data_IF_523826278453
#
_entry.id   IF_523826278453
#
_cell.length_a   1.000
_cell.length_b   1.000
_cell.length_c   1.000
_cell.angle_alpha   90.00
_cell.angle_beta   90.00
_cell.angle_gamma   90.00
#
_symmetry.space_group_name_H-M   'P 1'
#
loop_
_entity.id
_entity.type
_entity.pdbx_description
1 polymer ?
#
# COMPACT_ATOMS: atom_id res chain seq x y z
N UNK A 1 -21.09 -37.46 12.88
CA UNK A 1 -19.68 -37.44 12.76
C UNK A 1 -19.14 -37.49 11.32
N UNK A 2 -18.19 -36.52 10.89
CA UNK A 2 -17.82 -35.36 11.41
C UNK A 2 -17.50 -34.36 10.04
N UNK A 3 -18.54 -33.84 9.87
CA UNK A 3 -18.47 -32.92 8.93
C UNK A 3 -17.94 -31.57 9.41
N UNK A 4 -17.76 -31.44 10.69
CA UNK A 4 -17.82 -29.91 11.06
C UNK A 4 -16.22 -29.75 11.20
N UNK A 5 -15.63 -30.33 10.84
CA UNK A 5 -13.90 -30.63 10.66
C UNK A 5 -13.51 -29.61 9.37
N UNK A 6 -13.94 -29.76 8.43
CA UNK A 6 -13.44 -29.29 6.58
C UNK A 6 -13.74 -27.60 6.84
N UNK A 7 -14.88 -27.02 7.23
CA UNK A 7 -15.12 -25.48 7.27
C UNK A 7 -14.29 -25.01 8.22
N UNK A 8 -13.75 -25.03 9.40
CA UNK A 8 -12.96 -24.88 10.50
C UNK A 8 -11.36 -24.58 9.89
N UNK A 9 -10.92 -25.46 8.69
CA UNK A 9 -9.44 -25.41 8.31
C UNK A 9 -9.38 -24.44 7.41
N UNK A 10 -10.82 -23.98 6.77
CA UNK A 10 -10.89 -22.49 5.56
C UNK A 10 -10.86 -21.09 6.22
N UNK A 11 -11.31 -21.08 7.79
CA UNK A 11 -11.58 -19.89 8.10
C UNK A 11 -10.17 -19.52 9.03
N UNK A 12 -9.43 -20.42 9.99
CA UNK A 12 -8.30 -20.42 10.56
C UNK A 12 -7.20 -20.02 9.72
N UNK A 13 -7.19 -20.22 8.33
CA UNK A 13 -5.86 -19.94 7.33
C UNK A 13 -6.12 -18.65 7.19
N UNK A 14 -7.26 -17.43 7.09
CA UNK A 14 -7.82 -16.14 6.49
C UNK A 14 -7.11 -15.44 7.69
N UNK A 15 -7.23 -15.38 8.98
CA UNK A 15 -7.38 -14.68 10.75
C UNK A 15 -6.45 -14.68 11.66
N UNK A 16 -5.14 -15.18 11.05
CA UNK A 16 -3.98 -15.19 12.07
C UNK A 16 -2.96 -14.15 11.51
N UNK A 17 -3.14 -13.02 11.17
CA UNK A 17 -2.33 -11.92 11.03
C UNK A 17 -2.17 -10.93 12.44
N UNK A 18 -1.81 -11.83 13.29
CA UNK A 18 -1.21 -11.17 14.40
C UNK A 18 0.20 -10.23 13.69
N UNK A 19 -0.57 -9.18 14.02
CA UNK A 19 0.32 -7.59 14.13
C UNK A 19 1.14 -7.93 15.33
N UNK A 20 1.90 -8.70 15.83
CA UNK A 20 2.91 -8.98 17.28
C UNK A 20 3.76 -7.45 16.79
N UNK A 21 3.82 -6.28 17.14
CA UNK A 21 4.77 -5.14 17.42
C UNK A 21 5.90 -5.96 18.35
N UNK A 22 6.91 -6.98 17.54
CA UNK A 22 7.80 -6.36 18.62
C UNK A 22 8.24 -5.61 19.19
N UNK A 23 8.35 -5.37 20.77
CA UNK A 23 8.83 -4.61 21.84
C UNK A 23 10.41 -5.23 21.79
N UNK A 24 11.39 -4.51 21.54
CA UNK A 24 12.72 -4.71 22.69
C UNK A 24 13.96 -6.00 22.03
N UNK A 25 14.94 -4.79 21.59
CA UNK A 25 15.75 -4.85 22.81
C UNK A 25 17.07 -4.33 21.47
N UNK A 26 17.51 -3.16 22.95
CA UNK A 26 18.75 -2.19 22.88
C UNK A 26 20.10 -3.42 22.93
N UNK A 27 20.84 -3.22 21.14
CA UNK A 27 22.27 -3.32 21.28
C UNK A 27 23.20 -2.33 21.27
N UNK A 28 24.07 -1.89 22.04
CA UNK A 28 25.40 -1.21 22.15
C UNK A 28 26.15 -1.51 21.12
N UNK A 29 26.86 -0.87 20.23
CA UNK A 29 28.22 -0.03 20.19
C UNK A 29 28.01 0.74 19.48
N UNK A 30 29.32 1.81 19.18
CA UNK A 30 30.71 2.18 19.45
C UNK A 30 30.78 3.52 19.96
N UNK A 31 31.62 3.86 20.75
CA UNK A 31 31.81 5.59 21.75
C UNK A 31 32.51 6.50 20.94
N UNK A 32 32.47 6.69 19.83
CA UNK A 32 32.62 8.15 19.53
C UNK A 32 31.29 8.89 18.91
N UNK A 33 30.21 7.92 18.57
CA UNK A 33 28.94 8.37 18.11
C UNK A 33 27.79 8.69 19.27
N UNK A 34 28.15 8.53 20.35
CA UNK A 34 26.84 8.46 21.75
C UNK A 34 27.20 9.72 22.17
N UNK A 35 28.20 10.86 22.09
CA UNK A 35 28.54 12.32 22.78
C UNK A 35 27.99 13.37 21.58
N UNK A 36 27.69 13.13 20.24
CA UNK A 36 27.17 13.90 19.04
C UNK A 36 25.92 13.20 18.96
N UNK A 37 25.15 12.25 19.76
CA UNK A 37 23.59 11.58 19.44
C UNK A 37 22.89 13.00 20.88
N UNK A 38 23.43 12.50 21.76
CA UNK A 38 23.21 12.94 22.94
C UNK A 38 22.89 14.93 22.59
N UNK A 39 23.93 15.38 21.78
CA UNK A 39 23.51 16.95 21.82
C UNK A 39 22.18 17.42 20.70
N UNK A 40 22.21 16.15 19.99
CA UNK A 40 20.84 16.39 19.34
C UNK A 40 19.56 15.81 19.59
N UNK A 41 19.63 15.10 20.94
CA UNK A 41 18.73 15.01 21.86
C UNK A 41 18.42 15.94 22.96
N UNK A 42 19.23 16.92 22.84
CA UNK A 42 19.33 17.82 24.26
C UNK A 42 18.52 19.32 23.25
N UNK A 43 19.28 19.31 22.30
CA UNK A 43 18.93 20.57 21.36
C UNK A 43 17.93 20.62 19.97
N UNK A 44 17.13 21.39 19.48
CA UNK A 44 16.01 20.77 18.17
C UNK A 44 16.75 21.31 17.76
N UNK A 45 17.07 19.72 16.63
CA UNK A 45 18.15 19.18 15.89
C UNK A 45 17.19 19.25 14.36
N UNK A 46 18.10 19.32 13.12
CA UNK A 46 17.73 18.40 12.03
C UNK A 46 18.35 17.94 10.99
N UNK A 47 18.84 16.83 10.67
CA UNK A 47 19.21 16.10 9.93
C UNK A 47 19.54 16.38 8.75
N UNK A 48 20.97 16.68 7.65
CA UNK A 48 21.08 16.80 6.69
C UNK A 48 20.97 15.71 5.59
N UNK A 49 21.04 15.50 4.51
CA UNK A 49 21.15 14.39 3.56
C UNK A 49 22.49 14.00 3.18
N UNK A 50 22.88 14.92 2.66
CA UNK A 50 24.53 15.22 2.35
C UNK A 50 25.57 15.58 3.26
N UNK A 51 27.00 15.13 2.94
CA UNK A 51 27.56 15.36 4.11
C UNK A 51 27.94 17.49 3.75
N UNK A 52 28.82 17.73 4.38
CA UNK A 52 29.17 19.13 4.55
C UNK A 52 29.62 19.85 2.81
N UNK A 53 29.23 20.48 2.52
CA UNK A 53 29.57 21.24 1.33
C UNK A 53 29.00 20.35 0.00
N UNK A 54 27.98 19.74 0.68
CA UNK A 54 27.45 18.78 -0.61
C UNK A 54 25.96 19.16 -0.94
N UNK A 55 25.13 18.66 -1.64
CA UNK A 55 23.57 18.87 -1.68
C UNK A 55 23.38 17.44 -3.25
N UNK A 56 22.25 17.83 -2.87
CA UNK A 56 21.14 17.00 -4.08
C UNK A 56 21.20 16.93 -4.77
N UNK A 57 21.89 16.25 -5.94
CA UNK A 57 21.57 16.17 -7.67
C UNK A 57 20.62 14.91 -8.05
N UNK A 58 19.99 14.72 -8.80
CA UNK A 58 18.75 13.71 -9.27
C UNK A 58 19.34 12.43 -7.42
N UNK A 59 19.97 11.97 -7.77
CA UNK A 59 20.04 10.85 -6.68
C UNK A 59 21.44 10.73 -5.55
N UNK A 60 22.52 11.70 -6.19
CA UNK A 60 23.62 11.71 -6.07
C UNK A 60 23.96 13.01 -5.08
N UNK A 61 25.15 12.79 -4.03
CA UNK A 61 25.17 13.70 -3.56
C UNK A 61 26.33 14.82 -4.91
N UNK A 62 26.55 16.31 -5.16
CA UNK A 62 27.14 16.93 -5.61
C UNK A 62 27.89 17.95 -4.58
N UNK A 63 29.55 18.37 -4.84
CA UNK A 63 29.74 19.51 -4.27
C UNK A 63 29.33 20.88 -4.78
N UNK A 64 29.20 21.69 -3.61
CA UNK A 64 28.92 22.88 -3.89
C UNK A 64 29.73 23.62 -4.38
N UNK A 65 29.52 24.96 -5.26
CA UNK A 65 30.79 25.86 -5.39
C UNK A 65 31.06 27.03 -4.62
N UNK A 66 32.20 27.00 -4.69
CA UNK A 66 32.94 28.11 -3.44
C UNK A 66 31.82 29.03 -3.34
N UNK A 67 31.61 29.63 -2.06
CA UNK A 67 31.09 30.75 -1.81
C UNK A 67 29.83 30.73 -1.27
N UNK A 68 29.06 29.56 -1.73
CA UNK A 68 27.44 29.13 -1.49
C UNK A 68 27.64 28.98 -0.27
N UNK A 69 26.40 29.88 0.41
CA UNK A 69 26.25 29.15 1.85
C UNK A 69 24.71 27.98 2.48
N UNK A 70 25.34 26.86 3.00
CA UNK A 70 23.80 25.86 3.37
C UNK A 70 23.33 26.53 4.78
N UNK A 71 22.66 27.56 4.63
CA UNK A 71 22.17 27.50 6.34
C UNK A 71 20.36 27.57 6.15
N UNK A 72 19.80 26.85 5.05
CA UNK A 72 18.46 26.69 4.89
C UNK A 72 17.81 27.71 5.38
N UNK A 73 18.29 29.19 5.42
CA UNK A 73 17.46 30.74 5.57
C UNK A 73 16.30 30.48 4.63
N UNK A 74 16.72 29.97 3.47
CA UNK A 74 15.01 29.85 2.78
C UNK A 74 13.80 29.13 3.50
N UNK A 75 13.81 27.93 4.01
CA UNK A 75 12.97 27.06 4.67
C UNK A 75 12.39 27.73 6.20
N UNK A 76 11.28 27.92 6.12
CA UNK A 76 9.96 28.36 6.79
C UNK A 76 9.90 27.79 8.10
N UNK A 77 9.43 27.72 9.56
CA UNK A 77 9.33 27.07 10.11
C UNK A 77 7.79 27.71 10.35
N UNK A 78 7.29 26.36 10.92
CA UNK A 78 5.67 26.21 11.62
C UNK A 78 5.50 26.01 13.37
N UNK A 79 4.72 26.24 13.56
CA UNK A 79 4.17 26.09 14.55
C UNK A 79 3.19 24.65 15.16
N UNK A 80 2.75 23.68 16.36
CA UNK A 80 2.10 23.05 15.91
C UNK A 80 0.51 22.96 15.31
N UNK A 81 0.12 24.24 14.98
CA UNK A 81 -0.93 24.26 14.27
C UNK A 81 -0.72 24.48 12.75
N UNK A 82 0.17 24.28 12.20
CA UNK A 82 1.11 24.77 10.90
C UNK A 82 0.50 26.45 10.72
N UNK A 83 0.87 27.13 11.27
CA UNK A 83 0.72 28.24 11.44
C UNK A 83 2.55 28.92 11.31
N UNK A 84 2.64 29.91 10.35
CA UNK A 84 3.84 30.30 10.03
C UNK A 84 4.36 31.02 10.96
N UNK A 85 5.87 31.04 11.66
CA UNK A 85 6.13 31.62 12.76
C UNK A 85 6.90 32.26 12.35
N UNK A 86 7.42 32.94 11.16
CA UNK A 86 7.92 33.88 10.39
C UNK A 86 9.87 33.85 10.86
N UNK A 87 9.91 32.58 11.35
CA UNK A 87 11.69 32.06 11.41
C UNK A 87 12.24 31.21 10.49
N UNK A 88 13.44 31.40 10.14
CA UNK A 88 13.57 30.27 9.42
C UNK A 88 14.77 29.30 10.16
N UNK A 89 14.92 27.96 9.75
CA UNK A 89 15.71 26.79 10.63
C UNK A 89 16.88 27.14 10.87
N UNK A 90 17.54 28.02 10.35
CA UNK A 90 19.21 28.45 10.84
C UNK A 90 18.84 29.27 12.50
N UNK A 91 17.24 29.99 12.48
CA UNK A 91 16.89 30.58 13.96
C UNK A 91 17.07 29.84 14.87
N UNK A 92 16.56 28.54 14.60
CA UNK A 92 15.43 27.99 15.72
C UNK A 92 16.02 26.49 15.70
N UNK A 93 16.71 26.00 15.19
CA UNK A 93 16.95 24.01 14.45
C UNK A 93 18.60 24.49 14.20
N UNK A 94 19.25 23.50 14.65
CA UNK A 94 20.54 23.01 14.35
C UNK A 94 20.72 21.67 13.42
N UNK A 95 21.57 22.36 12.52
CA UNK A 95 21.41 21.73 11.46
C UNK A 95 23.21 20.63 11.45
N UNK A 96 21.99 19.17 11.83
CA UNK A 96 23.06 18.48 11.99
C UNK A 96 23.47 17.07 10.81
N UNK A 97 24.52 17.77 10.79
CA UNK A 97 25.71 16.68 9.23
C UNK A 97 26.21 15.15 9.88
N UNK A 98 25.39 14.38 10.17
CA UNK A 98 26.14 13.06 10.42
C UNK A 98 25.49 11.91 9.76
N UNK A 99 25.78 10.62 9.66
CA UNK A 99 25.51 9.33 8.98
C UNK A 99 24.87 9.03 10.27
N UNK A 100 23.50 9.22 10.28
CA UNK A 100 22.17 8.99 10.57
C UNK A 100 21.15 7.78 9.95
N UNK A 101 21.50 8.37 8.57
CA UNK A 101 20.78 7.44 7.73
C UNK A 101 22.05 6.03 6.97
N UNK A 102 22.03 5.21 7.87
CA UNK A 102 22.65 3.56 7.76
C UNK A 102 22.32 3.13 6.32
N UNK A 103 22.87 2.33 5.67
CA UNK A 103 22.99 1.89 4.14
C UNK A 103 21.64 0.81 4.38
N UNK A 104 20.64 0.60 5.00
CA UNK A 104 19.45 -0.29 5.00
C UNK A 104 18.56 0.73 5.64
N UNK A 105 18.79 1.88 4.98
CA UNK A 105 18.08 3.32 4.59
C UNK A 105 18.05 3.09 3.96
N UNK A 106 15.86 3.41 3.11
CA UNK A 106 16.14 3.75 1.56
C UNK A 106 15.21 5.04 1.63
N UNK A 107 16.14 5.98 1.14
CA UNK A 107 15.70 7.35 1.17
C UNK A 107 15.13 7.72 -0.65
N UNK A 108 13.66 8.71 0.00
CA UNK A 108 12.62 8.79 -1.04
C UNK A 108 12.23 10.16 -1.09
N UNK A 109 11.37 10.53 -2.34
CA UNK A 109 11.16 11.80 -2.60
C UNK A 109 9.52 10.75 -2.36
N UNK A 110 8.92 12.19 -1.76
CA UNK A 110 7.29 11.42 -1.77
C UNK A 110 6.69 12.11 -2.11
N UNK A 111 5.55 11.93 -3.89
CA UNK A 111 5.11 12.96 -3.94
C UNK A 111 3.73 13.14 -3.79
N UNK A 112 3.17 13.93 -4.73
CA UNK A 112 2.05 15.04 -4.01
C UNK A 112 1.80 15.13 -2.32
N UNK A 113 2.74 15.45 -1.99
CA UNK A 113 3.06 16.25 -0.73
C UNK A 113 2.98 17.35 0.20
N UNK A 114 3.11 17.72 1.05
CA UNK A 114 3.21 19.17 1.48
C UNK A 114 4.17 18.93 2.47
N UNK A 115 5.43 19.60 2.66
CA UNK A 115 6.00 19.38 3.68
C UNK A 115 5.88 20.55 4.97
N UNK A 116 5.97 21.02 6.20
CA UNK A 116 6.15 21.59 7.25
C UNK A 116 6.92 21.06 8.86
N UNK A 117 8.06 21.58 8.26
CA UNK A 117 8.85 21.04 9.74
C UNK A 117 8.71 22.38 10.81
N UNK A 118 8.36 21.47 11.85
CA UNK A 118 7.88 22.08 12.84
C UNK A 118 9.48 22.91 14.13
N UNK A 119 8.57 23.91 14.97
CA UNK A 119 9.58 24.24 15.83
C UNK A 119 10.35 23.59 16.85
N UNK A 120 9.50 22.02 16.61
CA UNK A 120 10.45 20.88 17.60
C UNK A 120 11.22 20.11 16.51
N UNK A 121 11.68 20.36 15.47
CA UNK A 121 12.27 19.54 14.37
C UNK A 121 11.46 18.21 13.87
N UNK A 122 10.23 18.33 14.17
CA UNK A 122 9.50 16.70 13.48
C UNK A 122 9.27 17.74 11.86
N UNK A 123 8.71 17.04 11.13
CA UNK A 123 8.29 16.82 9.80
C UNK A 123 7.27 16.72 9.92
N UNK A 124 5.97 17.54 9.74
CA UNK A 124 4.53 17.54 9.17
C UNK A 124 4.90 17.11 7.68
N UNK A 125 4.02 16.17 7.54
CA UNK A 125 3.53 15.70 5.63
C UNK A 125 1.97 15.80 5.71
N UNK A 126 1.51 16.82 4.84
CA UNK A 126 0.20 16.81 4.43
C UNK A 126 0.01 15.69 2.83
N UNK A 127 -0.41 15.33 3.03
CA UNK A 127 -0.64 14.58 1.68
C UNK A 127 -1.47 15.23 0.72
N UNK A 128 -1.39 15.96 -0.59
CA UNK A 128 -2.61 16.52 -1.40
C UNK A 128 -3.66 15.10 -1.94
N UNK A 129 -3.76 14.18 -1.50
CA UNK A 129 -4.67 13.37 -2.00
C UNK A 129 -6.64 13.67 -1.45
N UNK A 130 -7.07 13.74 -2.24
CA UNK A 130 -8.67 14.24 -1.95
C UNK A 130 -9.20 13.38 -1.19
N UNK A 131 -9.59 13.37 0.16
CA UNK A 131 -10.57 12.79 0.95
C UNK A 131 -9.49 11.42 2.20
N UNK A 132 -8.07 11.63 2.01
CA UNK A 132 -7.60 10.99 3.14
C UNK A 132 -8.03 11.35 4.46
N UNK A 133 -8.70 10.12 4.84
CA UNK A 133 -8.83 10.21 6.75
C UNK A 133 -7.69 10.58 8.02
N UNK A 134 -5.88 10.64 6.85
CA UNK A 134 -5.78 11.16 7.44
C UNK A 134 -4.41 12.07 6.28
N UNK A 135 -5.31 12.94 6.55
CA UNK A 135 -4.05 14.37 6.04
C UNK A 135 -2.67 14.62 6.36
N UNK A 136 -2.82 14.16 7.49
CA UNK A 136 -1.51 15.29 8.28
C UNK A 136 -0.60 13.26 9.12
N UNK A 137 0.35 13.61 8.43
CA UNK A 137 1.40 12.39 9.21
C UNK A 137 2.77 13.63 9.54
N UNK A 138 2.95 12.97 11.19
CA UNK A 138 4.11 13.88 11.86
C UNK A 138 4.81 12.96 11.81
N UNK A 139 6.35 12.84 11.56
CA UNK A 139 7.30 11.97 11.39
C UNK A 139 8.63 12.64 12.10
N UNK A 140 9.15 12.02 13.16
CA UNK A 140 10.33 12.30 13.87
C UNK A 140 11.90 12.89 12.89
N UNK A 141 12.78 13.27 13.62
CA UNK A 141 13.74 14.03 13.15
C UNK A 141 14.66 12.19 12.46
N UNK A 142 14.21 11.49 13.64
CA UNK A 142 14.84 10.26 12.99
C UNK A 142 14.42 9.35 11.65
N UNK A 143 13.71 9.56 10.89
CA UNK A 143 12.53 9.51 9.63
C UNK A 143 13.25 10.05 8.45
N UNK A 144 13.71 11.45 8.69
CA UNK A 144 13.81 12.54 7.22
C UNK A 144 14.92 13.04 7.44
N UNK A 145 16.08 13.51 6.20
CA UNK A 145 16.23 14.75 6.31
C UNK A 145 16.21 15.65 5.13
N UNK A 146 17.05 16.88 5.55
CA UNK A 146 16.73 18.19 4.79
C UNK A 146 17.81 18.52 3.96
N UNK A 147 17.62 18.42 2.50
CA UNK A 147 18.65 19.05 1.55
C UNK A 147 18.01 20.23 0.61
N UNK A 148 19.14 20.89 0.08
CA UNK A 148 19.07 21.21 -1.19
C UNK A 148 18.99 20.51 -2.17
N UNK A 149 18.00 20.64 -3.19
CA UNK A 149 18.40 19.97 -4.64
C UNK A 149 18.27 20.74 -6.10
N UNK A 150 19.08 20.69 -6.33
CA UNK A 150 19.95 21.35 -7.83
C UNK A 150 18.99 20.69 -9.32
N UNK A 151 18.11 21.85 -9.59
CA UNK A 151 17.56 20.99 -10.74
C UNK A 151 18.26 21.51 -12.00
N UNK A 152 18.83 22.19 -11.93
CA UNK A 152 19.98 22.17 -13.41
C UNK A 152 21.77 21.93 -13.13
N UNK A 153 22.25 21.74 -13.86
CA UNK A 153 23.79 21.55 -14.39
C UNK A 153 24.39 22.46 -13.01
N UNK A 154 24.00 23.68 -13.59
CA UNK A 154 24.68 25.17 -13.18
C UNK A 154 24.31 25.32 -12.13
N UNK A 155 23.48 24.66 -11.01
CA UNK A 155 22.67 24.31 -9.82
C UNK A 155 22.26 26.44 -9.76
N UNK A 156 22.21 26.89 -10.74
CA UNK A 156 21.30 27.88 -10.85
C UNK A 156 20.02 28.11 -10.01
N UNK A 157 19.37 27.38 -10.15
CA UNK A 157 17.86 26.88 -9.44
C UNK A 157 18.08 26.06 -8.09
N UNK A 158 17.76 25.85 -7.13
CA UNK A 158 18.02 25.17 -6.10
C UNK A 158 16.55 25.01 -5.11
N UNK A 159 16.02 24.39 -5.00
CA UNK A 159 14.66 24.17 -3.89
C UNK A 159 15.28 22.88 -2.62
N UNK A 160 14.58 23.94 -1.27
CA UNK A 160 14.69 22.75 -0.49
C UNK A 160 13.59 21.62 -0.81
N UNK A 161 14.35 20.50 -0.08
CA UNK A 161 13.90 18.95 -0.76
C UNK A 161 14.17 18.31 1.27
N UNK A 162 12.84 17.56 1.54
CA UNK A 162 13.06 16.75 2.69
C UNK A 162 12.58 15.44 1.86
N UNK A 163 14.12 14.61 2.22
CA UNK A 163 13.77 13.27 1.80
C UNK A 163 13.44 12.17 3.22
N UNK A 164 12.21 11.42 2.79
CA UNK A 164 11.73 10.52 4.10
C UNK A 164 13.19 9.40 4.22
N UNK A 165 13.28 8.98 5.35
CA UNK A 165 14.28 7.80 5.02
C UNK A 165 13.45 6.93 5.76
N UNK A 166 12.77 5.83 5.21
CA UNK A 166 12.13 4.71 5.41
C UNK A 166 13.45 3.28 5.82
N UNK A 167 13.46 2.91 7.14
CA UNK A 167 14.19 2.12 7.56
C UNK A 167 13.73 0.90 6.46
N UNK A 168 14.86 0.33 5.17
CA UNK A 168 14.24 -0.72 4.72
C UNK A 168 13.84 -1.93 5.44
N UNK A 169 12.45 -1.69 5.35
CA UNK A 169 11.79 -2.94 6.00
C UNK A 169 13.00 -3.87 5.60
N UNK A 170 13.66 -4.93 6.53
CA UNK A 170 14.36 -6.18 6.21
C UNK A 170 12.88 -6.92 5.86
N UNK A 171 13.51 -7.10 4.02
CA UNK A 171 12.20 -8.37 3.44
C UNK A 171 11.53 -8.61 4.37
N UNK A 172 10.53 -8.65 4.64
CA UNK A 172 9.36 -9.92 5.05
C UNK A 172 10.27 -10.66 4.46
N UNK A 173 11.09 -11.75 4.68
CA UNK A 173 12.18 -12.63 3.88
C UNK A 173 11.66 -12.54 2.58
N UNK A 174 13.05 -12.34 1.73
CA UNK A 174 12.22 -12.83 0.11
C UNK A 174 11.77 -13.94 -0.30
N UNK A 175 11.94 -14.86 0.73
CA UNK A 175 11.21 -16.41 0.67
C UNK A 175 9.83 -16.53 1.16
N UNK A 176 9.41 -15.57 1.96
CA UNK A 176 7.73 -15.00 2.99
C UNK A 176 7.41 -14.15 1.51
N UNK A 177 7.80 -13.80 1.00
CA UNK A 177 6.89 -13.02 -0.43
C UNK A 177 6.87 -13.72 -1.52
N UNK A 178 8.44 -14.69 -2.08
CA UNK A 178 8.30 -16.12 -3.14
C UNK A 178 7.20 -17.29 -2.36
N UNK A 179 7.08 -17.09 -1.63
CA UNK A 179 6.40 -18.00 -0.75
C UNK A 179 3.96 -17.54 -0.76
N UNK A 180 4.22 -16.43 -0.11
CA UNK A 180 2.49 -15.89 -0.80
C UNK A 180 2.57 -15.80 -2.06
N UNK A 181 3.75 -15.52 -3.15
CA UNK A 181 3.33 -15.64 -4.69
C UNK A 181 3.28 -16.94 -5.21
N UNK A 182 3.37 -18.07 -4.57
CA UNK A 182 4.10 -19.23 -4.79
C UNK A 182 2.32 -20.14 -4.34
N UNK A 183 1.96 -19.67 -3.51
CA UNK A 183 0.65 -20.11 -3.07
C UNK A 183 -0.69 -19.63 -3.65
N UNK A 184 -0.51 -18.42 -4.26
CA UNK A 184 -1.45 -17.73 -4.62
C UNK A 184 -1.47 -18.15 -6.00
N UNK A 185 -0.57 -18.73 -6.64
CA UNK A 185 -0.42 -19.59 -8.12
C UNK A 185 -0.89 -21.02 -7.64
N UNK A 186 -0.58 -21.27 -6.86
CA UNK A 186 -1.26 -22.94 -6.48
C UNK A 186 -2.80 -22.30 -6.39
N UNK A 187 -3.30 -21.33 -5.87
CA UNK A 187 -4.35 -21.34 -5.43
C UNK A 187 -5.27 -21.28 -6.74
N UNK A 188 -4.43 -20.07 -8.10
CA UNK A 188 -5.23 -20.00 -9.17
C UNK A 188 -5.36 -21.17 -9.94
N UNK A 189 -4.17 -22.40 -9.80
CA UNK A 189 -4.33 -23.66 -10.92
C UNK A 189 -5.58 -24.84 -10.26
N UNK A 190 -5.90 -24.55 -8.73
CA UNK A 190 -6.92 -25.67 -8.35
C UNK A 190 -8.11 -24.78 -9.21
N UNK A 191 -8.32 -23.33 -9.06
CA UNK A 191 -9.56 -22.57 -9.57
C UNK A 191 -9.74 -23.13 -10.98
N UNK A 192 -9.04 -22.90 -11.77
CA UNK A 192 -8.91 -23.11 -13.14
C UNK A 192 -9.27 -24.90 -13.42
N UNK A 193 -8.73 -25.52 -12.62
CA UNK A 193 -9.49 -27.35 -12.61
C UNK A 193 -10.86 -27.35 -12.35
N UNK A 194 -11.00 -26.44 -11.04
CA UNK A 194 -12.33 -26.30 -10.79
C UNK A 194 -13.78 -26.10 -12.31
N UNK A 195 -13.06 -24.73 -12.78
CA UNK A 195 -13.66 -24.20 -14.00
C UNK A 195 -13.29 -25.23 -15.18
N UNK A 196 -12.50 -25.93 -15.10
CA UNK A 196 -12.26 -27.06 -16.53
C UNK A 196 -13.45 -28.57 -16.14
N UNK A 197 -13.39 -28.70 -15.24
CA UNK A 197 -14.05 -29.50 -13.92
C UNK A 197 -15.58 -29.15 -14.67
N UNK A 198 -16.12 -28.55 -14.32
CA UNK A 198 -17.92 -27.59 -14.72
C UNK A 198 -18.03 -27.42 -15.85
N UNK A 199 -16.99 -26.87 -16.74
CA UNK A 199 -17.11 -27.14 -18.37
C UNK A 199 -17.53 -28.30 -19.09
N UNK A 200 -16.20 -29.19 -18.35
CA UNK A 200 -16.47 -30.82 -18.88
C UNK A 200 -17.66 -31.48 -18.94
N UNK A 201 -18.14 -30.91 -17.67
CA UNK A 201 -19.43 -32.09 -17.22
C UNK A 201 -20.66 -30.86 -17.21
N UNK A 202 -21.30 -31.39 -18.73
CA UNK A 202 -22.61 -30.56 -18.69
C UNK A 202 -24.03 -30.89 -17.57
N UNK A 203 -23.94 -31.96 -17.40
CA UNK A 203 -24.41 -32.47 -16.10
C UNK A 203 -24.86 -31.55 -14.74
N UNK A 204 -23.42 -30.97 -14.07
CA UNK A 204 -23.31 -29.88 -13.60
C UNK A 204 -23.55 -28.30 -14.05
N UNK A 205 -23.82 -28.07 -15.35
CA UNK A 205 -24.16 -26.51 -15.71
C UNK A 205 -25.47 -26.52 -15.51
N UNK A 206 -25.90 -26.36 -14.22
CA UNK A 206 -27.17 -26.20 -13.87
C UNK A 206 -27.28 -24.93 -13.44
N UNK A 207 -28.69 -24.38 -13.19
CA UNK A 207 -28.42 -22.37 -12.42
C UNK A 207 -27.07 -22.61 -11.50
N UNK A 208 -26.96 -23.34 -10.39
CA UNK A 208 -26.35 -23.06 -9.01
C UNK A 208 -24.72 -23.69 -9.82
N UNK A 209 -24.54 -24.25 -10.87
CA UNK A 209 -23.48 -24.78 -11.27
C UNK A 209 -22.70 -23.58 -12.23
N UNK A 210 -23.68 -23.00 -12.74
CA UNK A 210 -23.26 -21.57 -13.35
C UNK A 210 -23.17 -20.12 -12.56
N UNK A 211 -23.55 -20.29 -11.49
CA UNK A 211 -23.81 -19.07 -9.86
C UNK A 211 -21.32 -19.51 -9.83
N UNK A 212 -21.31 -21.01 -9.61
CA UNK A 212 -20.46 -20.85 -9.16
C UNK A 212 -19.26 -21.06 -9.86
N UNK A 213 -19.36 -21.25 -10.96
CA UNK A 213 -18.60 -20.80 -12.09
C UNK A 213 -18.22 -19.78 -11.80
N UNK A 214 -19.05 -18.18 -12.32
CA UNK A 214 -19.33 -16.97 -11.95
C UNK A 214 -18.70 -16.43 -10.83
N UNK A 215 -18.72 -17.44 -9.43
CA UNK A 215 -18.04 -16.86 -8.38
C UNK A 215 -16.58 -17.60 -8.49
N UNK A 216 -16.02 -18.87 -8.99
CA UNK A 216 -14.78 -19.22 -9.05
C UNK A 216 -13.75 -18.29 -10.09
N UNK A 217 -14.45 -17.77 -10.85
CA UNK A 217 -13.93 -17.25 -12.19
C UNK A 217 -13.44 -15.41 -11.88
N UNK A 218 -14.33 -15.24 -10.94
CA UNK A 218 -13.94 -13.66 -9.92
C UNK A 218 -13.32 -13.35 -9.28
N UNK A 219 -13.36 -14.71 -8.49
CA UNK A 219 -11.97 -15.01 -7.52
C UNK A 219 -10.43 -15.63 -7.92
N UNK A 220 -10.81 -16.14 -9.33
CA UNK A 220 -9.61 -16.77 -9.77
C UNK A 220 -8.62 -15.31 -10.42
N UNK A 221 -9.63 -14.51 -11.13
CA UNK A 221 -9.29 -12.84 -11.68
C UNK A 221 -8.49 -12.25 -10.89
N UNK A 222 -9.23 -12.47 -9.46
CA UNK A 222 -8.61 -11.10 -8.55
C UNK A 222 -7.41 -11.85 -7.74
N UNK A 223 -7.45 -13.05 -7.60
CA UNK A 223 -5.81 -13.80 -7.12
C UNK A 223 -4.83 -13.58 -8.32
N UNK A 224 -5.03 -13.49 -9.84
CA UNK A 224 -4.63 -13.48 -10.65
C UNK A 224 -3.87 -12.13 -11.19
N UNK A 225 -4.76 -11.05 -11.00
CA UNK A 225 -4.58 -9.38 -10.87
C UNK A 225 -3.08 -9.85 -9.63
N UNK A 226 -3.50 -9.90 -8.50
CA UNK A 226 -3.29 -9.67 -7.65
C UNK A 226 -1.33 -10.46 -7.34
N UNK A 227 -1.32 -11.68 -8.09
CA UNK A 227 0.36 -12.67 -8.62
C UNK A 227 0.69 -11.80 -9.15
N UNK A 228 0.29 -10.89 -10.34
CA UNK A 228 0.75 -10.32 -11.15
C UNK A 228 1.58 -8.66 -10.70
N UNK A 229 0.51 -7.93 -9.48
CA UNK A 229 0.65 -7.16 -8.90
C UNK A 229 2.40 -7.26 -7.99
N UNK A 230 2.28 -8.46 -7.42
CA UNK A 230 3.47 -9.33 -6.97
C UNK A 230 4.79 -9.49 -7.04
N UNK A 231 4.30 -10.19 -8.75
CA UNK A 231 5.59 -10.27 -9.67
C UNK A 231 6.14 -8.91 -9.82
N UNK A 232 5.44 -8.02 -10.68
CA UNK A 232 5.90 -6.67 -10.63
C UNK A 232 6.71 -6.40 -10.05
N UNK A 233 6.32 -6.11 -8.88
CA UNK A 233 7.27 -5.47 -7.53
C UNK A 233 8.52 -6.04 -7.24
N UNK A 234 8.82 -7.92 -7.57
CA UNK A 234 9.80 -8.76 -6.96
C UNK A 234 10.78 -8.21 -8.53
N UNK A 235 10.26 -8.21 -9.70
CA UNK A 235 11.31 -7.75 -10.46
C UNK A 235 11.98 -6.42 -10.68
N UNK A 236 11.17 -5.49 -9.61
CA UNK A 236 11.62 -3.99 -9.47
C UNK A 236 11.26 -3.03 -10.67
N UNK A 237 10.24 -3.42 -11.36
CA UNK A 237 9.71 -2.53 -12.93
C UNK A 237 9.05 -1.32 -11.78
N UNK A 238 9.36 -0.54 -12.92
CA UNK A 238 8.71 0.97 -12.62
C UNK A 238 7.47 1.04 -12.97
N UNK A 239 6.46 0.42 -11.52
CA UNK A 239 5.11 0.47 -12.07
C UNK A 239 4.82 1.82 -12.53
N UNK A 240 4.24 2.62 -13.28
CA UNK A 240 3.53 3.34 -13.87
C UNK A 240 1.98 3.92 -12.72
N UNK A 241 2.14 4.93 -12.05
CA UNK A 241 0.91 5.12 -10.78
C UNK A 241 -0.40 4.87 -11.45
N UNK A 242 -0.57 5.25 -12.43
CA UNK A 242 -1.83 4.86 -13.51
C UNK A 242 -2.15 3.67 -13.38
N UNK A 243 -1.41 2.45 -13.93
CA UNK A 243 -1.26 1.11 -13.75
C UNK A 243 -1.60 0.82 -12.33
N UNK A 244 -0.70 1.14 -11.12
CA UNK A 244 -1.22 0.69 -9.89
C UNK A 244 -2.46 0.96 -9.69
N UNK A 245 -3.09 2.15 -9.97
CA UNK A 245 -4.61 2.81 -9.24
C UNK A 245 -5.52 1.86 -10.06
N UNK A 246 -5.04 1.39 -11.64
CA UNK A 246 -5.76 0.67 -12.17
C UNK A 246 -6.19 -0.88 -11.72
N UNK A 247 -4.67 -1.35 -11.48
CA UNK A 247 -4.85 -2.74 -10.90
C UNK A 247 -5.59 -2.98 -9.43
N UNK A 248 -5.58 -2.08 -8.59
CA UNK A 248 -5.57 -1.77 -7.44
C UNK A 248 -7.18 -1.99 -7.38
N UNK A 249 -7.74 -1.26 -8.41
CA UNK A 249 -9.11 -0.81 -8.66
C UNK A 249 -9.83 -2.15 -9.11
N UNK A 250 -9.01 -3.02 -9.80
CA UNK A 250 -9.65 -4.27 -10.80
C UNK A 250 -9.68 -5.07 -9.34
N UNK A 251 -8.48 -5.54 -8.94
CA UNK A 251 -8.59 -6.40 -7.60
C UNK A 251 -9.32 -6.23 -6.86
N UNK A 252 -9.84 -5.07 -6.74
CA UNK A 252 -11.23 -4.43 -5.78
C UNK A 252 -12.30 -5.13 -5.99
N UNK A 253 -12.57 -4.49 -7.35
CA UNK A 253 -14.11 -5.18 -7.82
C UNK A 253 -14.21 -6.48 -8.00
N UNK A 254 -13.37 -7.02 -8.29
CA UNK A 254 -13.11 -8.92 -8.37
C UNK A 254 -13.28 -9.70 -7.52
N UNK A 255 -12.80 -9.09 -6.59
CA UNK A 255 -13.26 -9.08 -4.68
C UNK A 255 -14.28 -9.12 -4.39
N UNK A 256 -14.63 -7.92 -4.46
CA UNK A 256 -16.60 -7.61 -4.43
C UNK A 256 -17.45 -8.54 -4.95
N UNK A 257 -17.25 -8.62 -6.46
CA UNK A 257 -17.87 -9.28 -7.44
C UNK A 257 -17.77 -10.33 -6.57
N UNK A 258 -16.60 -11.80 -6.06
CA UNK A 258 -16.86 -13.21 -5.52
C UNK A 258 -17.11 -13.17 -4.20
N UNK A 259 -17.00 -12.19 -3.54
CA UNK A 259 -18.64 -12.22 -2.25
C UNK A 259 -19.86 -12.18 -2.40
N UNK A 260 -20.40 -10.86 -3.79
CA UNK A 260 -21.42 -10.97 -3.99
C UNK A 260 -21.76 -12.11 -4.98
N UNK A 261 -21.79 -12.91 -5.46
CA UNK A 261 -21.67 -13.90 -6.20
C UNK A 261 -21.44 -15.14 -5.41
N UNK A 262 -20.88 -15.38 -3.81
CA UNK A 262 -20.87 -15.86 -2.56
C UNK A 262 -22.02 -16.40 -2.27
N UNK A 263 -22.49 -14.79 -1.76
CA UNK A 263 -24.08 -14.36 -1.05
C UNK A 263 -24.90 -14.66 -1.87
N UNK A 264 -25.25 -14.56 -3.46
CA UNK A 264 -26.08 -15.40 -3.81
C UNK A 264 -25.93 -16.72 -4.21
N UNK A 265 -24.94 -17.51 -4.27
CA UNK A 265 -24.82 -18.81 -4.15
C UNK A 265 -25.60 -19.17 -2.70
N UNK A 266 -25.39 -18.73 -1.33
CA UNK A 266 -25.57 -18.57 -0.16
C UNK A 266 -27.16 -18.41 -0.37
N UNK A 267 -28.04 -17.75 -0.88
CA UNK A 267 -29.00 -17.59 -0.99
C UNK A 267 -30.03 -18.82 -1.66
N UNK A 268 -29.08 -19.20 -3.23
CA UNK A 268 -29.49 -20.10 -4.16
C UNK A 268 -29.82 -21.32 -3.20
N UNK A 269 -29.00 -21.71 -2.03
CA UNK A 269 -28.91 -23.10 -1.36
C UNK A 269 -30.06 -23.49 -0.54
N UNK A 270 -30.13 -21.67 0.28
CA UNK A 270 -30.99 -21.67 1.44
C UNK A 270 -32.35 -21.37 0.64
N UNK A 271 -32.70 -21.01 -0.75
CA UNK A 271 -33.77 -21.27 -1.31
C UNK A 271 -34.37 -22.29 -2.03
N UNK A 272 -33.53 -23.18 -2.08
CA UNK A 272 -33.84 -24.85 -2.73
C UNK A 272 -33.78 -26.09 -1.36
N UNK A 273 -33.43 -25.06 -0.22
CA UNK A 273 -33.97 -26.49 1.13
C UNK A 273 -35.57 -25.96 1.37
N UNK A 274 -35.83 -24.69 1.44
CA UNK A 274 -36.72 -24.04 2.16
C UNK A 274 -38.17 -24.38 0.95
N UNK A 275 -38.02 -25.56 0.20
CA UNK A 275 -39.24 -26.37 -0.23
C UNK A 275 -39.57 -25.74 -1.65
N UNK A 276 -39.56 -24.66 -1.73
CA UNK A 276 -39.62 -23.82 -3.11
C UNK A 276 -39.48 -24.75 -4.10
N UNK A 277 -38.49 -25.68 -4.05
CA UNK A 277 -37.19 -26.54 -5.18
C UNK A 277 -38.95 -27.46 -5.84
N UNK A 278 -39.89 -28.22 -4.90
CA UNK A 278 -40.75 -28.71 -5.32
C UNK A 278 -41.62 -28.16 -6.53
N UNK A 279 -41.52 -26.52 -7.11
CA UNK A 279 -42.21 -25.64 -7.92
C UNK A 279 -41.48 -26.02 -8.75
N UNK A 280 -40.13 -26.34 -9.14
CA UNK A 280 -39.73 -26.23 -10.47
C UNK A 280 -40.34 -27.03 -12.06
N UNK A 281 -40.89 -26.02 -12.67
CA UNK A 281 -41.30 -26.14 -14.30
C UNK A 281 -40.01 -26.56 -14.36
N UNK A 282 -40.12 -27.63 -15.69
CA UNK A 282 -38.64 -27.98 -16.04
C UNK A 282 -38.28 -26.68 -17.84
N UNK A 283 -38.88 -25.61 -17.22
CA UNK A 283 -38.70 -24.60 -18.34
C UNK A 283 -37.02 -24.24 -18.05
N UNK A 284 -36.45 -24.66 -19.20
CA UNK A 284 -35.05 -23.61 -19.23
C UNK A 284 -34.67 -22.37 -19.48
N UNK A 285 -36.18 -21.76 -20.00
CA UNK A 285 -36.02 -20.25 -20.37
C UNK A 285 -36.28 -19.36 -18.87
N UNK A 286 -36.61 -20.13 -17.89
CA UNK A 286 -36.88 -19.12 -16.64
C UNK A 286 -35.66 -19.22 -15.83
N UNK A 287 -34.68 -20.61 -15.98
CA UNK A 287 -33.23 -20.80 -15.50
C UNK A 287 -32.27 -19.46 -15.99
N UNK A 288 -32.17 -19.26 -17.47
CA UNK A 288 -31.83 -18.18 -17.71
C UNK A 288 -32.00 -16.94 -17.21
N UNK A 289 -33.35 -16.37 -17.32
CA UNK A 289 -33.72 -15.26 -16.87
C UNK A 289 -33.20 -15.11 -15.05
N UNK A 290 -33.44 -16.26 -14.37
CA UNK A 290 -32.57 -15.97 -13.36
C UNK A 290 -31.15 -15.78 -12.96
N UNK A 291 -30.98 -16.23 -13.77
CA UNK A 291 -29.07 -16.21 -13.86
C UNK A 291 -29.46 -14.88 -14.41
N UNK A 292 -29.88 -13.86 -15.25
CA UNK A 292 -29.17 -12.89 -15.85
C UNK A 292 -29.72 -11.83 -14.44
N UNK A 293 -30.72 -12.14 -13.69
CA UNK A 293 -30.98 -11.34 -12.20
C UNK A 293 -29.72 -11.16 -11.49
N UNK A 294 -29.52 -12.59 -11.39
CA UNK A 294 -28.29 -13.09 -10.37
C UNK A 294 -27.03 -12.13 -10.91
N UNK A 295 -26.60 -12.06 -12.21
CA UNK A 295 -25.68 -11.72 -13.03
C UNK A 295 -25.69 -10.22 -12.50
N UNK A 296 -26.91 -9.46 -13.11
CA UNK A 296 -26.63 -7.69 -12.65
C UNK A 296 -26.98 -7.61 -11.34
N UNK A 297 -27.63 -8.26 -10.49
CA UNK A 297 -26.99 -8.07 -8.99
C UNK A 297 -25.47 -8.07 -8.63
N UNK A 298 -25.03 -9.54 -8.89
CA UNK A 298 -23.40 -9.67 -8.37
C UNK A 298 -21.91 -9.06 -9.48
N UNK A 299 -23.02 -8.65 -10.33
CA UNK A 299 -21.46 -7.62 -11.00
C UNK A 299 -22.13 -6.16 -10.71
N UNK A 300 -23.34 -5.76 -10.85
CA UNK A 300 -23.59 -4.40 -10.66
C UNK A 300 -23.50 -3.98 -9.45
N UNK A 301 -23.81 -4.33 -8.16
CA UNK A 301 -23.20 -3.86 -7.06
C UNK A 301 -22.01 -3.45 -6.46
N UNK A 302 -21.22 -4.13 -7.21
CA UNK A 302 -19.72 -4.44 -6.57
C UNK A 302 -19.14 -3.09 -7.74
N UNK A 303 -19.47 -2.87 -9.21
CA UNK A 303 -19.08 -2.17 -9.80
C UNK A 303 -19.45 -0.38 -9.26
N UNK A 304 -21.26 -0.21 -8.98
CA UNK A 304 -21.49 0.89 -8.24
C UNK A 304 -20.78 1.15 -7.12
N UNK A 305 -20.02 0.26 -6.09
CA UNK A 305 -19.05 0.52 -5.13
C UNK A 305 -17.86 0.53 -5.15
N UNK A 306 -17.16 0.54 -6.66
CA UNK A 306 -16.20 0.75 -7.26
C UNK A 306 -16.23 1.94 -7.77
N UNK A 307 -17.43 2.76 -8.67
CA UNK A 307 -18.08 3.88 -8.84
C UNK A 307 -17.72 5.24 -7.47
N UNK A 308 -18.05 4.54 -6.43
CA UNK A 308 -18.37 5.18 -5.10
C UNK A 308 -17.33 5.48 -5.02
N UNK A 309 -16.35 4.71 -4.84
CA UNK A 309 -14.59 4.67 -4.26
C UNK A 309 -14.43 5.61 -4.98
N UNK A 310 -14.08 5.13 -6.48
CA UNK A 310 -12.98 5.82 -7.55
C UNK A 310 -13.73 7.50 -7.01
N UNK A 311 -14.81 7.99 -6.94
CA UNK A 311 -15.54 8.75 -7.07
C UNK A 311 -15.05 10.18 -5.87
N UNK A 312 -15.17 9.52 -4.76
CA UNK A 312 -15.04 9.48 -3.24
C UNK A 312 -13.22 9.84 -3.18
N UNK A 313 -12.51 8.98 -4.24
CA UNK A 313 -11.20 9.28 -4.37
C UNK A 313 -10.70 9.80 -5.30
N UNK A 314 -11.40 11.34 -5.80
CA UNK A 314 -11.53 12.30 -6.94
C UNK A 314 -11.26 13.59 -6.38
#
# INVERSE_FOLDING_TARGET
>A
MTVRGHIAVFFIIVVNINVNYAEESVHTENGENTQEREMCENKKCVFKCCPRNYIIRRESCVRVPEGFNIDFSNVDIYDENIKKTGRSVKDVLLIHVGDNFDETMTISDVPYTQSYLTVDGNLQIAFKLPNAFTRWRSLNKDYFCLDYEALDANMTVIKPIFRIAFKKEQTQDKNGFYFKASALLVSCAFLVAVLVVYCILPELRTLGGKVLMACVASLFSAYMLLATMMLMTLNNENITIVNCISLTSAIYFFFMASFFWMNVMSWDIWWSFRGFAKIRPINRRGDSFKYLIYSIYAWGLPFGMLVMFVVLNQ
#
